data_IF_840596426811
#
_entry.id   IF_840596426811
#
_cell.length_a   1.000
_cell.length_b   1.000
_cell.length_c   1.000
_cell.angle_alpha   90.00
_cell.angle_beta   90.00
_cell.angle_gamma   90.00
#
_symmetry.space_group_name_H-M   'P 1'
#
loop_
_entity.id
_entity.type
_entity.pdbx_description
1 polymer ?
#
# COMPACT_ATOMS: atom_id res chain seq x y z
N UNK A 1 14.63 6.56 -33.06
CA UNK A 1 14.80 6.51 -31.33
C UNK A 1 15.50 6.98 -31.08
N UNK A 2 14.76 8.22 -29.68
CA UNK A 2 15.67 9.24 -28.86
C UNK A 2 17.04 8.24 -28.48
N UNK A 3 18.01 8.67 -27.95
CA UNK A 3 19.08 8.34 -27.36
C UNK A 3 18.72 8.81 -26.00
N UNK A 4 18.00 8.05 -25.01
CA UNK A 4 17.78 8.19 -23.50
C UNK A 4 19.27 8.67 -22.48
N UNK A 5 19.41 9.90 -22.69
CA UNK A 5 20.61 10.66 -21.85
C UNK A 5 20.44 9.68 -20.55
N UNK A 6 21.65 9.20 -20.12
CA UNK A 6 22.00 9.09 -19.17
C UNK A 6 21.60 10.13 -17.89
N UNK A 7 22.19 11.26 -17.54
CA UNK A 7 21.59 12.29 -17.31
C UNK A 7 19.89 13.05 -17.08
N UNK A 8 19.06 12.46 -18.20
CA UNK A 8 17.90 12.47 -18.29
C UNK A 8 17.03 10.98 -17.27
N UNK A 9 17.29 10.78 -17.49
CA UNK A 9 17.49 9.18 -16.59
C UNK A 9 17.72 9.46 -15.19
N UNK A 10 18.63 9.74 -14.57
CA UNK A 10 18.95 10.35 -13.43
C UNK A 10 18.28 11.26 -12.60
N UNK A 11 17.68 12.71 -13.47
CA UNK A 11 17.06 13.46 -12.93
C UNK A 11 15.60 13.32 -12.64
N UNK A 12 15.49 12.55 -13.72
CA UNK A 12 13.96 11.54 -13.61
C UNK A 12 13.52 10.82 -12.12
N UNK A 13 14.61 9.97 -11.91
CA UNK A 13 13.98 8.98 -10.82
C UNK A 13 14.70 9.36 -9.74
N UNK A 14 15.51 10.40 -9.49
CA UNK A 14 15.68 11.68 -8.37
C UNK A 14 14.74 12.37 -8.19
N UNK A 15 13.98 13.28 -8.95
CA UNK A 15 12.37 13.52 -8.87
C UNK A 15 11.43 12.67 -8.31
N UNK A 16 11.39 11.34 -8.56
CA UNK A 16 10.78 10.13 -8.22
C UNK A 16 10.90 10.05 -6.67
N UNK A 17 11.95 9.67 -6.80
CA UNK A 17 12.33 9.45 -5.33
C UNK A 17 11.62 10.34 -4.36
N UNK A 18 12.51 11.81 -4.51
CA UNK A 18 12.13 12.54 -4.27
C UNK A 18 10.57 12.88 -3.64
N UNK A 19 9.53 12.39 -4.51
CA UNK A 19 8.20 13.12 -4.65
C UNK A 19 7.74 11.75 -3.43
N UNK A 20 7.85 10.30 -3.85
CA UNK A 20 7.65 9.77 -2.84
C UNK A 20 8.00 9.42 -1.30
N UNK A 21 9.26 9.98 -1.07
CA UNK A 21 10.14 10.12 0.10
C UNK A 21 9.49 11.26 0.93
N UNK A 22 8.75 12.62 0.20
CA UNK A 22 8.34 13.17 0.95
C UNK A 22 6.61 12.75 1.30
N UNK A 23 5.83 11.43 0.84
CA UNK A 23 4.69 10.92 1.12
C UNK A 23 5.21 10.22 2.20
N UNK A 24 6.14 9.49 1.99
CA UNK A 24 6.67 8.34 3.40
C UNK A 24 6.63 8.81 4.18
N UNK A 25 7.30 10.01 4.26
CA UNK A 25 7.77 10.97 5.41
C UNK A 25 6.16 11.65 5.70
N UNK A 26 5.14 11.53 5.17
CA UNK A 26 4.02 11.87 5.98
C UNK A 26 3.34 10.64 6.41
N UNK A 27 3.42 9.52 6.20
CA UNK A 27 2.68 8.20 6.99
C UNK A 27 1.94 7.86 5.76
N UNK A 28 1.83 8.25 4.50
CA UNK A 28 0.90 7.84 3.39
C UNK A 28 1.63 6.50 2.37
N UNK A 29 0.57 5.38 2.62
CA UNK A 29 0.88 4.32 2.55
C UNK A 29 1.08 4.07 0.88
N UNK A 30 0.54 5.26 0.13
CA UNK A 30 0.68 5.35 -1.25
C UNK A 30 1.94 6.01 -1.46
N UNK A 31 2.74 5.83 -1.03
CA UNK A 31 4.17 5.79 -0.72
C UNK A 31 4.88 4.79 -1.63
N UNK A 32 4.22 3.55 -1.07
CA UNK A 32 4.79 1.93 -1.53
C UNK A 32 3.87 1.90 -2.80
N UNK A 33 5.30 1.85 -4.17
CA UNK A 33 5.05 1.91 -5.14
C UNK A 33 5.64 0.55 -5.67
N UNK A 34 4.95 0.00 -6.65
CA UNK A 34 5.70 -1.50 -7.27
C UNK A 34 6.65 -1.18 -8.44
N UNK A 35 7.91 -1.97 -8.50
CA UNK A 35 8.23 -1.58 -9.48
C UNK A 35 7.84 -1.11 -11.30
N UNK A 36 6.61 -2.12 -11.36
CA UNK A 36 5.80 -1.79 -12.94
C UNK A 36 5.40 -0.48 -12.81
N UNK A 37 5.07 -0.10 -11.80
CA UNK A 37 4.52 1.54 -11.36
C UNK A 37 5.49 2.54 -12.05
N UNK A 38 6.27 2.32 -11.14
CA UNK A 38 7.50 3.41 -11.25
C UNK A 38 8.17 3.33 -12.46
N UNK A 39 8.41 1.84 -13.24
CA UNK A 39 8.98 2.14 -14.71
C UNK A 39 7.96 2.93 -15.98
N UNK A 40 6.52 2.75 -15.44
CA UNK A 40 5.59 3.56 -16.40
C UNK A 40 5.51 4.58 -16.09
N UNK A 41 6.12 5.40 -15.35
CA UNK A 41 6.52 6.76 -14.82
C UNK A 41 7.60 7.59 -15.38
N UNK A 42 8.17 6.92 -15.18
CA UNK A 42 9.47 6.70 -15.91
C UNK A 42 9.31 6.71 -17.23
N UNK A 43 9.07 5.56 -17.52
CA UNK A 43 9.12 5.47 -19.59
C UNK A 43 8.34 7.08 -19.63
N UNK A 44 6.81 7.37 -19.49
CA UNK A 44 6.34 8.33 -19.34
C UNK A 44 6.79 9.37 -19.48
N UNK A 45 7.94 9.68 -18.59
CA UNK A 45 8.59 10.66 -18.41
C UNK A 45 9.95 11.07 -19.23
N UNK A 46 10.17 9.97 -20.18
CA UNK A 46 11.77 9.53 -21.36
C UNK A 46 10.10 9.87 -22.54
N UNK A 47 9.25 9.67 -22.40
CA UNK A 47 8.57 10.07 -23.92
C UNK A 47 8.94 8.06 -24.65
N UNK A 48 8.63 7.63 -23.60
CA UNK A 48 9.04 5.86 -24.14
C UNK A 48 7.67 5.12 -24.16
N UNK A 49 7.00 4.10 -25.17
CA UNK A 49 6.34 4.20 -25.73
C UNK A 49 6.04 2.65 -24.29
N UNK A 50 6.60 2.02 -23.94
CA UNK A 50 6.33 0.92 -23.10
C UNK A 50 7.14 0.89 -21.86
N UNK A 51 6.87 0.65 -20.78
CA UNK A 51 8.41 0.60 -19.81
C UNK A 51 8.91 -0.41 -19.81
N UNK A 52 8.51 -1.53 -20.75
CA UNK A 52 9.70 -2.93 -21.33
C UNK A 52 11.22 -2.91 -21.63
N UNK A 53 11.10 -1.83 -22.44
CA UNK A 53 12.45 -0.78 -22.85
C UNK A 53 13.52 -0.46 -21.65
N UNK A 54 12.76 -0.36 -20.68
CA UNK A 54 13.79 -0.03 -19.23
C UNK A 54 14.36 -1.48 -19.01
N UNK A 55 13.84 -2.64 -19.06
CA UNK A 55 13.72 -4.00 -18.32
C UNK A 55 15.32 -4.41 -19.00
N UNK A 56 15.61 -4.65 -20.19
CA UNK A 56 16.56 -4.94 -21.09
C UNK A 56 17.66 -4.00 -21.79
N UNK A 57 17.33 -2.87 -21.08
CA UNK A 57 18.11 -1.73 -21.91
C UNK A 57 19.46 -1.36 -20.99
N UNK A 58 20.44 -0.58 -21.55
CA UNK A 58 21.34 -0.38 -20.82
C UNK A 58 21.98 0.36 -19.61
N UNK A 59 20.70 0.68 -19.13
CA UNK A 59 20.39 0.91 -17.93
C UNK A 59 19.49 0.37 -16.90
N UNK A 60 18.87 -0.98 -17.12
CA UNK A 60 18.71 -1.87 -16.53
C UNK A 60 19.10 -2.08 -15.05
N UNK A 61 20.48 -2.46 -15.10
CA UNK A 61 20.91 -2.68 -13.65
C UNK A 61 20.53 -1.31 -12.59
N UNK A 62 20.85 -0.13 -13.30
CA UNK A 62 21.01 1.08 -12.29
C UNK A 62 19.60 1.01 -12.30
N UNK A 63 18.41 1.07 -13.11
CA UNK A 63 16.90 1.19 -12.58
C UNK A 63 16.98 -0.21 -11.21
N UNK A 64 17.66 -1.07 -11.43
CA UNK A 64 17.08 -2.31 -10.66
C UNK A 64 17.93 -1.90 -9.36
N UNK A 65 18.82 -0.99 -9.26
CA UNK A 65 19.64 -0.82 -8.17
C UNK A 65 19.17 0.76 -7.36
N UNK A 66 18.47 1.58 -8.14
CA UNK A 66 17.72 2.96 -8.12
C UNK A 66 16.35 2.00 -7.20
N UNK A 67 15.54 0.32 -7.95
CA UNK A 67 14.20 0.37 -7.43
C UNK A 67 14.45 -0.26 -5.84
N UNK A 68 15.53 -1.37 -5.97
CA UNK A 68 16.08 -1.85 -4.62
C UNK A 68 16.15 -0.50 -3.52
N UNK A 69 17.30 0.69 -3.61
CA UNK A 69 17.34 1.77 -2.63
C UNK A 69 16.25 2.05 -2.73
N UNK A 70 14.90 2.85 -3.50
CA UNK A 70 14.00 3.63 -3.00
C UNK A 70 13.00 2.57 -1.94
N UNK A 71 12.30 1.12 -2.26
CA UNK A 71 11.80 0.40 -1.67
C UNK A 71 12.50 0.53 -0.13
N UNK A 72 13.59 0.25 -0.24
CA UNK A 72 14.44 -0.01 1.49
C UNK A 72 13.79 1.54 2.11
N UNK A 73 14.47 2.90 1.43
CA UNK A 73 14.29 4.07 1.90
C UNK A 73 12.62 4.24 2.20
N UNK A 74 12.19 4.12 1.73
CA UNK A 74 10.31 4.26 1.48
C UNK A 74 9.81 3.53 2.89
N UNK A 75 10.31 2.19 2.90
CA UNK A 75 10.34 1.22 4.31
C UNK A 75 10.87 1.97 5.64
N UNK A 76 11.90 2.56 5.09
CA UNK A 76 12.22 3.17 6.50
C UNK A 76 11.95 4.64 7.07
N UNK A 77 11.35 5.39 6.02
CA UNK A 77 10.59 6.51 6.21
C UNK A 77 9.16 5.94 6.91
N UNK A 78 8.26 4.96 6.33
CA UNK A 78 7.53 4.54 6.71
C UNK A 78 7.51 4.20 8.10
N UNK A 79 8.03 3.34 8.35
CA UNK A 79 8.47 3.10 9.88
C UNK A 79 9.09 4.12 10.78
N UNK A 80 9.53 5.37 10.47
CA UNK A 80 10.07 6.33 11.06
C UNK A 80 9.15 7.17 11.48
N UNK A 81 8.17 7.13 10.19
CA UNK A 81 6.84 8.10 10.71
C UNK A 81 5.63 7.51 11.42
N UNK A 82 5.52 6.24 11.65
CA UNK A 82 4.80 5.46 12.42
C UNK A 82 5.50 5.60 14.08
N UNK A 83 6.72 5.73 14.15
CA UNK A 83 7.55 5.76 15.87
C UNK A 83 6.75 7.18 16.01
N UNK A 84 6.48 8.22 15.62
CA UNK A 84 6.12 9.43 16.30
C UNK A 84 4.47 9.21 16.54
N UNK A 85 4.64 8.49 17.58
CA UNK A 85 3.10 8.45 18.22
C UNK A 85 2.73 9.88 18.11
N UNK A 86 1.62 10.12 17.16
CA UNK A 86 0.85 11.50 17.10
C UNK A 86 0.36 11.28 18.57
N UNK A 87 0.67 12.06 19.54
CA UNK A 87 -0.05 12.65 20.63
C UNK A 87 -1.40 13.46 20.41
N UNK A 88 -2.18 12.29 19.46
CA UNK A 88 -3.56 12.58 19.14
C UNK A 88 -4.19 11.95 20.44
N UNK A 89 -4.05 12.89 21.94
CA UNK A 89 -5.16 13.24 23.15
C UNK A 89 -6.34 13.18 22.17
N UNK A 90 -6.79 11.57 21.61
CA UNK A 90 -8.34 11.77 21.71
C UNK A 90 -9.04 12.69 22.73
N UNK A 91 -10.11 13.34 22.48
CA UNK A 91 -10.82 13.72 23.22
C UNK A 91 -11.92 13.53 23.85
N UNK A 92 -12.10 13.49 24.78
CA UNK A 92 -12.76 12.43 25.91
C UNK A 92 -13.61 11.55 25.25
N UNK A 93 -14.48 13.40 24.70
CA UNK A 93 -15.75 12.41 24.06
C UNK A 93 -15.70 11.31 22.21
N UNK A 94 -14.80 11.69 21.96
CA UNK A 94 -13.69 10.77 20.72
C UNK A 94 -13.87 9.32 21.21
N UNK A 95 -12.96 8.95 22.59
CA UNK A 95 -12.79 7.88 23.05
C UNK A 95 -13.86 7.13 23.60
N UNK A 96 -14.86 8.21 24.03
CA UNK A 96 -16.15 7.32 24.35
C UNK A 96 -17.02 6.91 23.12
N UNK A 97 -17.09 8.12 22.20
CA UNK A 97 -17.52 7.44 20.50
C UNK A 97 -17.29 6.19 20.39
N UNK A 98 -15.98 6.11 20.00
CA UNK A 98 -15.39 5.16 20.12
C UNK A 98 -15.58 3.85 21.04
N UNK A 99 -15.37 4.06 22.04
CA UNK A 99 -15.99 2.87 22.47
C UNK A 99 -17.09 2.33 22.59
N UNK A 100 -18.18 3.06 22.14
CA UNK A 100 -19.76 2.60 21.85
C UNK A 100 -19.80 1.88 20.65
N UNK A 101 -19.13 2.73 19.34
CA UNK A 101 -18.92 1.58 18.16
C UNK A 101 -18.35 0.49 17.87
N UNK A 102 -17.25 0.54 19.48
CA UNK A 102 -16.89 -1.02 19.39
C UNK A 102 -17.70 -1.80 20.28
N UNK A 103 -18.26 -1.81 21.31
CA UNK A 103 -19.24 -2.34 22.03
C UNK A 103 -20.57 -2.86 20.74
N UNK A 104 -20.96 -1.77 19.73
CA UNK A 104 -22.25 -1.90 18.78
C UNK A 104 -21.34 -3.19 18.01
N UNK A 105 -19.76 -2.87 17.79
CA UNK A 105 -19.54 -4.23 16.56
C UNK A 105 -19.51 -5.76 17.21
N UNK A 106 -19.07 -5.14 18.34
CA UNK A 106 -18.68 -6.80 19.11
C UNK A 106 -20.11 -7.31 19.49
N UNK A 107 -21.59 -6.77 19.26
CA UNK A 107 -22.66 -7.10 19.79
C UNK A 107 -22.80 -7.36 18.51
N UNK A 108 -22.87 -6.81 17.27
CA UNK A 108 -23.10 -7.25 15.78
C UNK A 108 -22.57 -8.74 15.65
N UNK A 109 -21.13 -8.66 16.32
CA UNK A 109 -20.31 -10.34 15.79
C UNK A 109 -21.17 -11.31 16.45
N UNK A 110 -21.35 -11.10 17.61
CA UNK A 110 -22.12 -12.33 18.39
C UNK A 110 -23.66 -12.71 17.77
N UNK A 111 -24.46 -11.57 17.47
CA UNK A 111 -25.36 -11.78 16.71
C UNK A 111 -25.01 -12.74 15.44
N UNK A 112 -24.23 -12.19 14.47
CA UNK A 112 -24.21 -12.98 13.47
C UNK A 112 -23.69 -14.16 13.30
N UNK A 113 -22.89 -14.65 14.63
CA UNK A 113 -22.30 -15.88 15.20
C UNK A 113 -23.54 -16.92 15.60
N UNK A 114 -24.22 -16.37 16.27
CA UNK A 114 -25.59 -17.22 16.27
C UNK A 114 -26.28 -17.68 15.60
N UNK A 115 -26.53 -16.39 14.34
CA UNK A 115 -27.52 -16.85 13.11
C UNK A 115 -26.25 -17.75 12.44
N UNK A 116 -25.39 -17.66 12.27
CA UNK A 116 -24.63 -18.89 11.55
C UNK A 116 -24.49 -19.97 12.27
N UNK A 117 -24.91 -20.51 13.29
CA UNK A 117 -24.93 -21.75 14.04
C UNK A 117 -26.45 -22.07 13.94
N UNK A 118 -27.84 -21.20 14.41
CA UNK A 118 -28.83 -21.48 13.52
C UNK A 118 -28.96 -21.91 11.85
N UNK A 119 -28.63 -21.35 11.29
CA UNK A 119 -28.31 -21.96 9.62
C UNK A 119 -27.70 -22.95 9.64
N UNK A 120 -26.33 -23.17 10.59
CA UNK A 120 -25.78 -24.62 10.24
C UNK A 120 -26.36 -25.90 10.84
N UNK A 121 -27.23 -25.51 12.00
CA UNK A 121 -27.85 -26.40 12.35
C UNK A 121 -29.19 -26.59 11.85
N UNK A 122 -30.31 -25.50 10.74
CA UNK A 122 -31.11 -25.93 10.06
C UNK A 122 -30.70 -26.62 8.70
N UNK A 123 -29.70 -26.32 8.37
CA UNK A 123 -28.68 -27.34 7.13
C UNK A 123 -28.50 -28.52 7.44
N UNK A 124 -27.95 -28.86 8.73
CA UNK A 124 -27.51 -30.34 9.01
C UNK A 124 -28.90 -30.75 9.11
N UNK A 125 -30.09 -30.60 9.86
CA UNK A 125 -31.28 -31.20 9.77
C UNK A 125 -31.83 -30.98 8.63
N UNK A 126 -31.58 -30.64 7.50
CA UNK A 126 -32.32 -30.76 6.26
C UNK A 126 -31.59 -31.52 5.21
N UNK A 127 -30.34 -31.76 5.50
CA UNK A 127 -29.75 -33.17 5.23
C UNK A 127 -29.90 -34.46 5.38
N UNK A 128 -29.35 -34.40 6.89
CA UNK A 128 -29.71 -35.60 7.94
C UNK A 128 -30.74 -36.31 7.54
N UNK A 129 -31.92 -35.39 7.48
CA UNK A 129 -33.58 -36.20 6.76
C UNK A 129 -33.40 -36.78 5.64
N UNK A 130 -32.63 -36.51 4.63
CA UNK A 130 -32.34 -37.12 3.14
C UNK A 130 -31.62 -38.55 3.31
N UNK A 131 -30.78 -39.18 4.31
CA UNK A 131 -30.47 -40.51 4.06
C UNK A 131 -31.70 -41.35 4.57
#
# INVERSE_FOLDING_TARGET
MAKTSREQLYTITKGIKRKYMNLAKKGDINARKKKTELYKIIASKLGLTSERTLWSGSHAEYLESWFLSFQADIEEALRNSTITPSESTLTEEEATNYKEIIRALEKRVKELTIENNELRSLTIDRFERIK
#
